data_IF_057220778223
#
_entry.id   IF_057220778223
#
_cell.length_a   1.000
_cell.length_b   1.000
_cell.length_c   1.000
_cell.angle_alpha   90.00
_cell.angle_beta   90.00
_cell.angle_gamma   90.00
#
_symmetry.space_group_name_H-M   'P 1'
#
loop_
_entity.id
_entity.type
_entity.pdbx_description
1 polymer ?
#
# COMPACT_ATOMS: atom_id res chain seq x y z
N UNK A 1 23.72 -56.31 -3.76
CA UNK A 1 22.84 -57.55 -3.05
C UNK A 1 21.73 -57.04 -3.11
N UNK A 2 20.74 -56.64 -3.98
CA UNK A 2 19.56 -57.49 -3.83
C UNK A 2 18.78 -57.27 -2.72
N UNK A 3 17.21 -56.42 -2.73
CA UNK A 3 16.75 -56.94 -4.45
C UNK A 3 15.41 -55.75 -4.26
N UNK A 4 14.43 -55.88 -5.19
CA UNK A 4 13.63 -55.62 -5.56
C UNK A 4 12.19 -56.40 -5.08
N UNK A 5 11.11 -55.51 -5.23
CA UNK A 5 9.88 -56.22 -5.06
C UNK A 5 8.61 -55.00 -5.49
N UNK A 6 8.29 -54.79 -7.02
CA UNK A 6 7.32 -54.40 -7.82
C UNK A 6 5.78 -55.23 -7.02
N UNK A 7 4.80 -54.34 -6.69
CA UNK A 7 3.59 -55.26 -7.07
C UNK A 7 2.15 -54.55 -7.40
N UNK A 8 2.29 -54.73 -8.44
CA UNK A 8 1.06 -54.79 -9.49
C UNK A 8 -0.14 -55.24 -9.22
N UNK A 9 -1.22 -54.44 -9.18
CA UNK A 9 -2.34 -55.43 -8.89
C UNK A 9 -3.39 -54.53 -9.53
N UNK A 10 -4.10 -55.81 -10.44
CA UNK A 10 -4.48 -55.65 -11.92
C UNK A 10 -6.40 -54.93 -12.09
N UNK A 11 -6.81 -54.19 -12.98
CA UNK A 11 -7.63 -54.17 -13.37
C UNK A 11 -9.01 -55.31 -13.44
N UNK A 12 -10.25 -54.82 -13.17
CA UNK A 12 -11.51 -55.49 -12.94
C UNK A 12 -12.57 -54.57 -13.48
N UNK A 13 -13.18 -54.65 -14.87
CA UNK A 13 -14.55 -54.05 -15.70
C UNK A 13 -15.55 -55.03 -15.22
N UNK A 14 -16.69 -54.36 -14.92
CA UNK A 14 -17.90 -55.15 -14.79
C UNK A 14 -19.21 -54.36 -15.64
N UNK A 15 -19.39 -54.81 -16.98
CA UNK A 15 -20.42 -54.05 -17.41
C UNK A 15 -21.95 -54.63 -17.06
N UNK A 16 -23.07 -54.47 -16.50
CA UNK A 16 -24.37 -55.34 -16.58
C UNK A 16 -24.81 -54.03 -17.44
N UNK A 17 -25.71 -54.02 -18.61
CA UNK A 17 -26.83 -53.35 -19.41
C UNK A 17 -28.20 -54.34 -18.54
N UNK A 18 -29.18 -53.26 -18.52
CA UNK A 18 -30.46 -54.14 -18.53
C UNK A 18 -31.98 -52.89 -18.55
N UNK A 19 -32.89 -52.94 -19.87
CA UNK A 19 -33.66 -52.62 -19.89
C UNK A 19 -34.84 -53.38 -19.49
N UNK A 20 -35.74 -52.43 -18.95
CA UNK A 20 -37.13 -52.74 -19.42
C UNK A 20 -37.99 -51.69 -19.16
N UNK A 21 -38.98 -51.72 -20.01
CA UNK A 21 -40.00 -50.80 -20.40
C UNK A 21 -41.08 -50.85 -19.24
N UNK A 22 -42.09 -50.09 -19.12
CA UNK A 22 -43.30 -50.01 -18.71
C UNK A 22 -43.86 -48.86 -18.20
N UNK A 23 -45.20 -48.21 -18.66
CA UNK A 23 -46.05 -47.91 -18.34
C UNK A 23 -46.78 -46.78 -17.30
N UNK A 24 -47.55 -46.08 -18.22
CA UNK A 24 -48.34 -45.21 -18.14
C UNK A 24 -48.93 -44.51 -16.54
N UNK A 25 -48.66 -43.60 -15.83
CA UNK A 25 -50.08 -42.99 -15.03
C UNK A 25 -50.49 -41.41 -14.65
N UNK A 26 -50.92 -40.97 -15.37
CA UNK A 26 -51.58 -39.38 -14.98
C UNK A 26 -52.16 -38.99 -13.43
N UNK A 27 -50.91 -38.28 -13.21
CA UNK A 27 -51.91 -37.83 -12.02
C UNK A 27 -51.38 -35.94 -11.55
N UNK A 28 -52.25 -35.38 -11.77
CA UNK A 28 -52.13 -33.90 -11.76
C UNK A 28 -51.54 -33.65 -10.32
N UNK A 29 -50.02 -33.07 -9.61
CA UNK A 29 -50.39 -32.07 -8.95
C UNK A 29 -49.26 -30.97 -9.00
N UNK A 30 -49.66 -29.96 -9.43
CA UNK A 30 -48.48 -28.80 -9.14
C UNK A 30 -48.18 -28.04 -7.77
N UNK A 31 -46.56 -29.01 -8.04
CA UNK A 31 -45.79 -28.27 -7.00
C UNK A 31 -44.67 -27.23 -7.37
N UNK A 32 -44.90 -26.20 -7.21
CA UNK A 32 -44.15 -24.90 -7.69
C UNK A 32 -43.14 -24.75 -7.15
N UNK A 33 -42.22 -25.54 -7.70
CA UNK A 33 -40.60 -24.95 -7.60
C UNK A 33 -40.20 -23.89 -7.50
N UNK A 34 -39.93 -23.32 -6.52
CA UNK A 34 -39.29 -22.40 -5.98
C UNK A 34 -37.80 -22.05 -6.69
N UNK A 35 -37.61 -21.51 -8.00
CA UNK A 35 -36.46 -21.21 -8.37
C UNK A 35 -35.63 -20.51 -7.54
N UNK A 36 -34.80 -20.62 -6.87
CA UNK A 36 -34.08 -20.25 -5.67
C UNK A 36 -32.72 -19.07 -6.71
N UNK A 37 -32.63 -17.55 -7.00
CA UNK A 37 -32.55 -16.58 -6.97
C UNK A 37 -30.87 -17.30 -7.63
N UNK A 38 -31.19 -16.97 -9.32
CA UNK A 38 -29.41 -17.25 -9.93
C UNK A 38 -28.60 -15.72 -9.23
N UNK A 39 -27.97 -16.66 -8.66
CA UNK A 39 -26.82 -15.54 -8.33
C UNK A 39 -26.03 -14.77 -9.48
N UNK A 40 -26.82 -13.62 -9.47
CA UNK A 40 -25.60 -12.90 -10.62
C UNK A 40 -24.23 -12.45 -10.68
N UNK A 41 -23.41 -13.93 -10.62
CA UNK A 41 -21.89 -13.90 -10.96
C UNK A 41 -21.38 -12.56 -12.09
N UNK A 42 -21.61 -11.48 -11.88
CA UNK A 42 -21.12 -10.32 -12.41
C UNK A 42 -19.61 -10.44 -12.12
N UNK A 43 -18.43 -10.74 -13.01
CA UNK A 43 -17.49 -10.70 -12.33
C UNK A 43 -17.25 -9.34 -11.89
N UNK A 44 -16.40 -9.29 -10.44
CA UNK A 44 -16.38 -8.19 -9.29
C UNK A 44 -15.29 -7.65 -10.59
N UNK A 45 -15.34 -6.47 -10.20
CA UNK A 45 -14.26 -5.54 -11.15
C UNK A 45 -13.30 -5.37 -10.24
N UNK A 46 -12.20 -5.37 -10.55
CA UNK A 46 -10.72 -5.49 -9.55
C UNK A 46 -9.73 -4.27 -9.79
N UNK A 47 -9.83 -3.39 -8.44
CA UNK A 47 -8.94 -2.81 -8.50
C UNK A 47 -7.49 -2.63 -8.09
N UNK A 48 -6.35 -3.14 -9.29
CA UNK A 48 -4.65 -3.38 -8.67
C UNK A 48 -4.20 -2.26 -8.30
N UNK A 49 -4.05 -2.55 -7.16
CA UNK A 49 -3.38 -1.79 -6.45
C UNK A 49 -1.85 -1.69 -5.99
N UNK A 50 -1.24 -1.08 -6.20
CA UNK A 50 0.32 -0.86 -5.84
C UNK A 50 0.81 0.09 -4.34
N UNK A 51 2.02 -0.44 -3.54
CA UNK A 51 2.37 -0.19 -2.65
C UNK A 51 3.38 -0.46 -2.00
N UNK A 52 4.15 0.08 -1.10
CA UNK A 52 5.63 -0.21 -0.12
C UNK A 52 4.98 -0.79 1.19
N UNK A 53 4.72 -1.50 1.62
CA UNK A 53 4.23 -2.03 2.84
C UNK A 53 5.37 -2.54 3.92
N UNK A 54 6.12 -1.41 4.24
CA UNK A 54 7.09 -0.85 5.17
C UNK A 54 6.76 0.83 5.46
N UNK A 55 5.44 1.37 5.89
CA UNK A 55 5.25 2.62 6.12
C UNK A 55 4.37 2.68 6.99
N UNK A 56 4.41 2.50 8.48
CA UNK A 56 3.32 2.71 9.27
C UNK A 56 3.13 3.93 9.40
N UNK A 57 2.11 4.51 9.80
CA UNK A 57 0.75 3.51 10.12
C UNK A 57 0.08 3.80 8.78
N UNK A 58 0.62 3.98 8.06
CA UNK A 58 -0.14 4.28 6.24
C UNK A 58 0.08 3.03 5.43
N UNK A 59 0.94 2.02 5.68
CA UNK A 59 0.93 0.76 4.74
C UNK A 59 1.71 0.46 5.33
N UNK A 60 1.48 -0.80 5.85
CA UNK A 60 2.56 -1.81 6.61
C UNK A 60 1.66 -3.37 6.85
N UNK A 61 2.83 -4.17 6.90
CA UNK A 61 2.56 -5.61 7.44
C UNK A 61 2.00 -5.59 8.92
N UNK A 62 0.74 -6.00 9.58
CA UNK A 62 0.45 -6.70 11.01
C UNK A 62 1.68 -7.81 11.34
N UNK A 63 1.04 -8.01 12.47
CA UNK A 63 2.31 -9.17 13.32
C UNK A 63 1.41 -10.86 12.28
N UNK A 64 0.71 -10.42 11.99
CA UNK A 64 0.10 -11.83 11.07
C UNK A 64 0.51 -11.74 9.85
N UNK A 65 1.55 -10.98 9.14
CA UNK A 65 1.55 -10.60 7.10
C UNK A 65 0.55 -10.06 6.79
N UNK A 66 -0.89 -9.35 7.27
CA UNK A 66 -1.58 -9.04 6.62
C UNK A 66 -1.22 -7.31 6.62
N UNK A 67 -1.71 -7.07 5.24
CA UNK A 67 -1.61 -5.66 4.75
C UNK A 67 -2.48 -5.12 5.70
N UNK A 68 -1.84 -3.61 6.28
CA UNK A 68 -2.93 -2.96 7.01
C UNK A 68 -2.38 -1.60 6.87
N UNK A 69 -3.04 -0.65 7.26
CA UNK A 69 -2.72 1.34 7.69
C UNK A 69 -3.74 1.98 7.09
N UNK A 70 -3.88 2.80 7.01
CA UNK A 70 -4.79 3.94 6.97
C UNK A 70 -5.11 3.57 5.31
N UNK A 71 -4.21 3.81 4.51
CA UNK A 71 -4.12 3.92 3.06
C UNK A 71 -4.57 2.64 2.28
N UNK A 72 -4.45 1.04 3.46
CA UNK A 72 -5.20 0.16 3.08
C UNK A 72 -6.52 0.20 3.37
N UNK A 73 -7.09 0.78 3.92
CA UNK A 73 -8.17 1.02 4.58
C UNK A 73 -9.08 2.16 3.69
N UNK A 74 -8.25 3.24 3.49
CA UNK A 74 -8.78 3.77 2.51
C UNK A 74 -8.95 3.28 1.01
N UNK A 75 -7.68 3.02 0.52
CA UNK A 75 -7.85 2.08 -1.28
C UNK A 75 -9.07 1.24 -1.21
N UNK A 76 -9.61 0.59 -0.17
CA UNK A 76 -10.48 -0.43 -0.19
C UNK A 76 -12.38 0.37 0.34
N UNK A 77 -12.32 1.56 0.63
CA UNK A 77 -13.34 2.32 0.67
C UNK A 77 -13.29 2.92 -0.55
N UNK A 78 -12.24 3.54 -1.58
CA UNK A 78 -11.81 4.43 -2.61
C UNK A 78 -12.61 3.44 -3.45
N UNK A 79 -12.39 1.69 -3.36
CA UNK A 79 -12.97 0.56 -4.13
C UNK A 79 -13.94 0.66 -3.91
N UNK A 80 -14.66 0.16 -2.67
CA UNK A 80 -15.83 0.31 -2.92
C UNK A 80 -16.64 1.46 -3.76
N UNK A 81 -16.41 2.30 -3.71
CA UNK A 81 -17.13 3.52 -4.04
C UNK A 81 -17.64 3.55 -6.06
N UNK A 82 -16.15 2.55 -6.66
CA UNK A 82 -16.72 2.36 -7.84
C UNK A 82 -16.55 1.08 -8.15
N UNK A 83 -17.11 0.37 -7.27
CA UNK A 83 -17.76 -1.18 -7.72
C UNK A 83 -16.81 -2.07 -7.50
N UNK A 84 -15.52 -1.95 -7.15
CA UNK A 84 -14.37 -2.34 -7.41
C UNK A 84 -13.77 -3.73 -6.01
N UNK A 85 -13.10 -4.51 -6.04
CA UNK A 85 -12.31 -5.51 -4.83
C UNK A 85 -10.74 -4.99 -5.08
N UNK A 86 -9.76 -4.55 -3.87
CA UNK A 86 -8.61 -4.36 -4.09
C UNK A 86 -7.30 -6.10 -4.21
N UNK A 87 -7.04 -5.69 -5.45
CA UNK A 87 -5.91 -6.83 -5.73
C UNK A 87 -4.89 -5.59 -5.38
N UNK A 88 -3.67 -5.98 -4.31
CA UNK A 88 -2.79 -5.75 -4.14
C UNK A 88 -1.18 -6.19 -4.15
N UNK A 89 -0.40 -5.34 -4.78
CA UNK A 89 0.53 -5.54 -4.81
C UNK A 89 2.28 -5.07 -3.97
N UNK A 90 2.66 -6.10 -3.53
CA UNK A 90 4.16 -5.23 -2.23
C UNK A 90 4.97 -5.06 -3.54
N UNK A 91 5.54 -3.88 -3.42
CA UNK A 91 6.65 -3.50 -4.73
C UNK A 91 7.46 -2.25 -3.81
N UNK A 92 9.14 -1.95 -3.81
CA UNK A 92 9.58 -1.05 -3.58
C UNK A 92 9.33 0.42 -4.20
N UNK A 93 9.15 1.72 -3.63
CA UNK A 93 8.98 2.57 -4.31
C UNK A 93 9.53 3.26 -5.70
N UNK A 94 10.65 2.70 -5.77
CA UNK A 94 11.55 3.17 -7.10
C UNK A 94 10.65 2.38 -8.15
N UNK A 95 9.41 1.32 -7.84
CA UNK A 95 8.92 0.62 -9.03
C UNK A 95 7.68 1.66 -9.34
N UNK A 96 7.01 2.41 -8.48
CA UNK A 96 5.81 2.87 -8.30
C UNK A 96 5.34 3.70 -10.03
N UNK A 97 6.04 4.63 -10.44
CA UNK A 97 6.29 5.14 -11.47
C UNK A 97 6.12 4.06 -12.57
N UNK A 98 6.89 3.42 -12.83
CA UNK A 98 7.03 2.30 -13.80
C UNK A 98 6.03 1.43 -13.67
N UNK A 99 5.60 0.88 -12.71
CA UNK A 99 4.36 0.15 -12.55
C UNK A 99 3.03 0.80 -13.17
N UNK A 100 2.54 2.32 -12.93
CA UNK A 100 1.42 3.11 -13.43
C UNK A 100 1.71 2.92 -15.14
N UNK A 101 2.90 3.40 -15.22
CA UNK A 101 2.92 3.88 -16.69
C UNK A 101 2.99 2.54 -18.08
N UNK A 102 3.64 1.29 -17.10
CA UNK A 102 3.35 -0.11 -17.90
C UNK A 102 2.01 -0.74 -17.56
N UNK A 103 0.95 -0.53 -16.74
CA UNK A 103 -0.33 -0.72 -16.81
C UNK A 103 -0.42 -1.93 -15.87
N UNK A 104 0.80 -2.27 -15.16
CA UNK A 104 0.80 -3.40 -14.11
C UNK A 104 0.26 -3.49 -13.14
N UNK A 105 0.16 -1.91 -12.27
CA UNK A 105 -1.18 -2.31 -11.73
C UNK A 105 -2.12 -0.60 -12.01
N UNK A 106 -3.25 -0.69 -11.66
CA UNK A 106 -3.87 0.61 -12.18
C UNK A 106 -3.78 1.88 -11.86
N UNK A 107 -3.66 1.48 -9.78
CA UNK A 107 -3.20 2.56 -9.27
C UNK A 107 -2.24 2.19 -8.18
N UNK A 108 -1.09 3.28 -7.80
CA UNK A 108 -0.54 3.31 -6.22
C UNK A 108 -1.09 4.21 -5.39
N UNK A 109 -1.20 3.56 -4.46
CA UNK A 109 -1.08 4.54 -2.91
C UNK A 109 -0.72 4.30 -1.51
N UNK A 110 1.04 5.14 -1.51
CA UNK A 110 2.01 4.50 -0.22
C UNK A 110 2.85 5.71 -0.15
N UNK A 111 2.16 7.13 0.21
CA UNK A 111 2.40 8.16 0.72
C UNK A 111 3.57 8.90 -0.15
N UNK A 112 2.76 9.18 -1.58
CA UNK A 112 3.71 9.82 -2.52
C UNK A 112 3.11 10.99 -2.80
N UNK A 113 4.13 12.32 -2.80
CA UNK A 113 3.87 13.44 -3.45
C UNK A 113 3.69 13.59 -4.77
N UNK A 114 2.65 14.20 -5.56
CA UNK A 114 2.19 14.66 -6.47
C UNK A 114 3.41 15.98 -6.68
N UNK A 115 4.44 15.60 -6.97
CA UNK A 115 5.48 16.26 -7.58
C UNK A 115 5.30 16.96 -9.42
N UNK A 116 5.78 17.96 -9.83
CA UNK A 116 5.84 18.44 -11.09
C UNK A 116 6.67 17.66 -12.06
N UNK A 117 7.62 16.91 -11.65
CA UNK A 117 8.36 15.76 -12.13
C UNK A 117 7.79 14.67 -12.43
N UNK A 118 7.19 14.24 -11.41
CA UNK A 118 6.17 13.33 -11.75
C UNK A 118 4.95 13.31 -12.34
N UNK A 119 4.75 14.12 -12.56
CA UNK A 119 3.09 14.63 -13.35
C UNK A 119 3.62 14.67 -14.79
N UNK A 120 4.86 14.96 -15.19
CA UNK A 120 5.26 14.43 -16.56
C UNK A 120 4.98 12.96 -17.05
N UNK A 121 4.93 12.14 -15.89
CA UNK A 121 4.92 10.89 -16.69
C UNK A 121 3.38 9.58 -15.56
N UNK A 122 2.85 10.69 -14.96
CA UNK A 122 1.38 9.91 -14.06
C UNK A 122 0.76 11.11 -13.85
N UNK A 123 -0.97 10.52 -13.85
CA UNK A 123 -1.96 11.14 -13.17
C UNK A 123 -1.68 11.06 -11.69
N UNK A 124 -2.33 11.80 -11.04
CA UNK A 124 -2.50 12.26 -9.60
C UNK A 124 -4.39 12.43 -9.19
N UNK A 125 -4.69 11.74 -8.12
CA UNK A 125 -5.60 12.28 -7.78
C UNK A 125 -5.80 13.30 -7.01
N UNK A 126 -6.76 14.15 -6.26
CA UNK A 126 -6.64 14.71 -5.08
C UNK A 126 -5.96 14.65 -4.19
N UNK A 127 -5.01 16.01 -3.33
CA UNK A 127 -4.63 15.43 -2.12
C UNK A 127 -5.64 14.61 -1.14
N UNK A 128 -5.36 13.29 -0.45
CA UNK A 128 -5.44 12.66 0.81
C UNK A 128 -5.31 12.87 1.62
N UNK A 129 -4.14 13.45 1.73
CA UNK A 129 -3.19 13.80 3.11
C UNK A 129 -2.42 15.01 3.36
N UNK A 130 -2.18 15.68 4.06
CA UNK A 130 -0.98 16.89 3.81
C UNK A 130 -0.38 16.74 4.86
N UNK A 131 0.82 16.86 4.17
CA UNK A 131 2.28 15.59 5.12
C UNK A 131 2.69 16.80 6.05
N UNK A 132 2.58 18.15 5.83
CA UNK A 132 3.46 19.25 7.51
C UNK A 132 4.72 19.00 7.14
N UNK A 133 5.41 18.57 8.08
CA UNK A 133 7.09 18.42 7.78
C UNK A 133 7.76 17.32 7.29
N UNK A 134 8.82 17.26 6.87
CA UNK A 134 10.01 16.50 7.18
C UNK A 134 10.46 16.50 8.61
N UNK A 135 11.10 15.06 9.18
CA UNK A 135 12.09 15.17 9.90
C UNK A 135 13.38 14.92 9.55
N UNK A 136 14.43 14.96 10.49
CA UNK A 136 16.07 14.74 10.99
C UNK A 136 15.89 14.03 11.88
N UNK A 137 16.38 12.88 11.74
CA UNK A 137 16.66 11.94 13.05
C UNK A 137 18.30 11.94 12.87
N UNK A 138 18.70 11.45 13.96
CA UNK A 138 19.67 11.14 14.24
C UNK A 138 20.02 9.92 15.55
N UNK A 139 21.51 9.28 15.19
CA UNK A 139 21.38 8.50 17.18
C UNK A 139 21.00 9.06 17.91
N UNK A 140 20.70 8.29 18.86
CA UNK A 140 20.31 8.59 20.70
C UNK A 140 21.71 9.45 21.15
N UNK A 141 23.11 9.58 20.61
CA UNK A 141 24.00 9.99 21.18
C UNK A 141 24.61 10.44 20.31
N UNK A 142 24.37 10.91 19.12
CA UNK A 142 25.11 11.45 18.25
C UNK A 142 24.87 13.38 18.08
N UNK A 143 25.76 14.05 18.65
CA UNK A 143 25.61 15.36 19.17
C UNK A 143 25.73 16.32 17.90
N UNK A 144 26.42 15.77 16.82
CA UNK A 144 27.04 17.05 15.40
C UNK A 144 26.26 17.44 14.78
N UNK A 145 24.67 17.37 14.91
CA UNK A 145 23.66 17.73 13.84
C UNK A 145 22.50 17.88 14.66
N UNK A 146 21.75 19.67 14.88
CA UNK A 146 21.36 19.74 15.85
C UNK A 146 20.21 20.72 14.29
N UNK A 147 20.55 20.97 13.52
CA UNK A 147 19.68 21.61 12.41
C UNK A 147 19.67 20.89 10.91
N UNK A 148 19.08 21.62 10.00
CA UNK A 148 18.89 20.97 9.21
C UNK A 148 20.36 21.44 8.27
N UNK A 149 21.08 22.72 8.25
CA UNK A 149 21.72 22.69 7.41
C UNK A 149 23.45 22.45 8.07
N UNK A 150 23.29 21.36 8.85
CA UNK A 150 24.72 20.51 9.99
C UNK A 150 24.52 19.72 8.52
N UNK A 151 23.52 18.91 8.14
CA UNK A 151 23.79 17.82 6.87
C UNK A 151 24.18 18.28 5.99
N UNK A 152 25.18 19.48 5.37
CA UNK A 152 26.10 19.55 4.74
C UNK A 152 27.38 18.47 4.95
N UNK A 153 27.94 18.11 3.96
CA UNK A 153 29.34 16.84 4.26
C UNK A 153 28.81 15.75 5.49
N UNK A 154 27.42 15.50 5.52
CA UNK A 154 27.09 14.24 6.02
C UNK A 154 26.83 13.28 4.68
N UNK A 155 26.47 11.81 5.40
CA UNK A 155 26.02 10.84 5.24
C UNK A 155 24.46 11.02 5.49
N UNK A 156 23.55 10.99 4.71
CA UNK A 156 21.89 10.87 4.73
C UNK A 156 21.60 9.80 4.44
N UNK A 157 20.41 8.81 5.07
CA UNK A 157 19.75 7.73 4.71
C UNK A 157 18.86 8.35 4.10
N UNK A 158 17.96 7.77 2.82
CA UNK A 158 16.30 8.23 2.52
C UNK A 158 16.06 7.36 1.55
N UNK A 159 14.65 6.78 1.33
CA UNK A 159 14.20 5.91 0.30
C UNK A 159 14.73 6.65 -1.15
N UNK A 160 15.05 5.96 -1.87
CA UNK A 160 15.52 6.23 -3.28
C UNK A 160 14.76 6.30 -4.69
N UNK A 161 14.72 7.13 -4.82
CA UNK A 161 13.68 8.22 -5.66
C UNK A 161 12.46 9.18 -4.69
N UNK A 162 12.63 9.26 -3.53
CA UNK A 162 11.95 9.78 -3.17
C UNK A 162 11.83 11.58 -2.61
N UNK A 163 11.19 11.88 -2.48
CA UNK A 163 11.48 13.41 -2.15
C UNK A 163 12.20 13.87 -0.88
N UNK A 164 12.19 12.79 -0.05
CA UNK A 164 13.28 12.70 1.25
C UNK A 164 14.54 12.62 0.72
N UNK A 165 14.97 11.70 -0.30
CA UNK A 165 16.26 12.05 -0.77
C UNK A 165 16.67 13.11 -1.59
N UNK A 166 15.76 13.92 -2.32
CA UNK A 166 15.76 15.16 -3.09
C UNK A 166 16.10 16.22 -2.20
N UNK A 167 15.34 16.13 -0.78
CA UNK A 167 15.51 16.87 0.44
C UNK A 167 17.29 16.79 0.85
N UNK A 168 17.60 15.70 0.67
CA UNK A 168 19.09 15.48 1.64
C UNK A 168 20.04 15.62 0.75
N UNK A 169 19.55 15.44 -0.80
CA UNK A 169 20.86 16.72 -1.63
C UNK A 169 20.66 17.84 -2.08
N UNK A 170 19.77 18.90 -1.63
CA UNK A 170 19.41 20.16 -1.52
C UNK A 170 19.77 20.66 -0.68
N UNK A 171 19.83 19.95 0.91
CA UNK A 171 20.63 20.35 2.50
C UNK A 171 22.57 20.41 1.96
N UNK A 172 22.48 19.86 0.73
CA UNK A 172 24.23 19.47 1.34
C UNK A 172 24.69 18.23 1.59
N UNK A 173 23.96 16.79 1.66
CA UNK A 173 24.32 15.93 1.91
C UNK A 173 25.49 15.48 0.98
N UNK A 174 26.62 15.19 1.87
CA UNK A 174 28.02 14.60 0.43
C UNK A 174 27.55 13.44 0.33
N UNK A 175 26.94 12.38 1.10
CA UNK A 175 26.40 11.16 0.08
C UNK A 175 25.14 10.95 0.62
N UNK A 176 24.11 9.82 0.20
CA UNK A 176 23.17 9.00 0.06
C UNK A 176 23.42 8.20 0.06
N UNK A 177 23.28 7.50 0.85
CA UNK A 177 22.93 6.10 1.30
C UNK A 177 21.38 5.49 1.44
N UNK A 178 20.89 5.12 0.11
CA UNK A 178 20.21 4.83 -0.76
C UNK A 178 19.29 3.60 0.11
N UNK A 179 18.02 3.45 0.29
CA UNK A 179 17.44 2.72 0.55
C UNK A 179 16.45 2.32 -0.06
N UNK A 180 16.10 0.91 -0.46
CA UNK A 180 14.71 0.56 -1.03
C UNK A 180 13.89 0.45 -0.66
N UNK A 181 13.40 0.01 0.88
CA UNK A 181 12.30 0.20 1.64
C UNK A 181 12.61 0.88 2.82
N UNK A 182 11.59 1.82 2.92
CA UNK A 182 10.99 2.92 4.39
C UNK A 182 12.29 1.57 5.54
N UNK A 183 11.73 1.00 6.29
CA UNK A 183 12.38 -0.30 7.10
C UNK A 183 13.60 -0.35 7.13
N UNK A 184 14.56 0.81 6.06
CA UNK A 184 15.92 0.12 5.97
C UNK A 184 16.52 1.32 6.00
N UNK A 185 15.70 2.69 6.13
CA UNK A 185 16.72 3.34 6.49
C UNK A 185 16.68 4.13 8.01
N UNK A 186 15.93 3.66 9.06
CA UNK A 186 16.43 3.01 10.25
C UNK A 186 17.62 2.67 10.78
N UNK A 187 17.64 0.86 9.81
CA UNK A 187 18.31 0.30 10.00
C UNK A 187 19.97 0.72 9.91
N UNK A 188 20.16 1.80 8.69
CA UNK A 188 20.84 2.27 7.91
C UNK A 188 21.57 3.40 8.83
N UNK A 189 20.54 4.12 10.00
CA UNK A 189 21.18 5.21 10.74
C UNK A 189 21.50 4.11 12.00
N UNK A 190 20.56 3.07 12.30
CA UNK A 190 21.39 1.96 13.93
C UNK A 190 22.34 1.58 13.68
N UNK A 191 23.00 0.72 12.38
CA UNK A 191 24.11 0.56 11.85
C UNK A 191 25.31 1.67 12.02
N UNK A 192 24.53 2.48 11.81
CA UNK A 192 26.00 3.62 11.75
C UNK A 192 26.47 3.68 10.44
N UNK A 193 25.85 3.43 8.97
CA UNK A 193 25.90 3.57 7.48
C UNK A 193 25.27 5.00 7.03
N UNK A 194 25.00 5.52 7.93
CA UNK A 194 24.20 7.17 7.64
C UNK A 194 24.72 8.10 9.27
N UNK A 195 24.47 9.45 8.83
CA UNK A 195 24.75 10.34 10.04
C UNK A 195 23.13 10.16 10.16
N UNK A 196 22.94 10.71 9.38
CA UNK A 196 21.44 11.33 9.71
C UNK A 196 20.30 10.30 8.54
N UNK A 197 18.81 10.18 9.32
CA UNK A 197 17.65 10.03 8.56
C UNK A 197 16.79 11.16 7.97
N UNK A 198 16.24 11.50 6.60
CA UNK A 198 15.13 12.24 6.44
C UNK A 198 14.71 11.25 6.02
N UNK A 199 12.76 11.68 6.86
CA UNK A 199 11.67 10.73 6.50
C UNK A 199 10.48 11.81 7.17
N UNK A 200 9.02 11.39 6.50
CA UNK A 200 7.83 11.79 7.24
C UNK A 200 7.85 11.82 8.68
N UNK A 201 7.32 13.10 8.77
CA UNK A 201 6.71 13.09 10.49
C UNK A 201 6.04 12.12 10.93
N UNK A 202 5.06 11.46 9.42
CA UNK A 202 4.10 10.63 10.48
C UNK A 202 5.17 9.21 11.21
N UNK A 203 6.21 8.81 10.33
CA UNK A 203 7.02 8.05 10.12
C UNK A 203 7.84 8.06 10.67
N UNK A 204 8.51 9.19 11.27
CA UNK A 204 9.57 9.15 12.47
C UNK A 204 8.77 9.20 13.33
N UNK A 205 7.51 9.62 14.23
CA UNK A 205 6.81 9.10 15.14
C UNK A 205 6.28 8.18 15.40
N UNK A 206 5.90 7.38 14.27
CA UNK A 206 5.50 6.01 14.77
C UNK A 206 7.07 4.86 15.38
N UNK A 207 8.02 5.45 14.44
CA UNK A 207 8.63 4.58 14.59
C UNK A 207 9.69 4.82 15.90
N UNK A 208 9.77 6.30 16.54
CA UNK A 208 10.40 6.32 17.93
C UNK A 208 9.15 6.07 19.19
N UNK A 209 8.13 6.08 18.32
CA UNK A 209 7.19 5.35 19.67
C UNK A 209 7.07 3.90 19.73
N UNK A 210 7.50 3.15 18.92
CA UNK A 210 7.59 1.80 18.91
C UNK A 210 9.01 1.33 19.21
N UNK A 211 10.24 2.00 20.22
CA UNK A 211 11.56 2.00 20.42
C UNK A 211 12.22 2.44 19.99
N UNK A 212 12.42 2.89 19.07
CA UNK A 212 12.98 4.15 18.26
C UNK A 212 13.66 5.16 18.98
N UNK A 213 13.13 5.30 19.78
CA UNK A 213 13.01 6.85 20.96
C UNK A 213 14.31 6.00 21.72
N UNK A 214 14.96 4.93 21.99
CA UNK A 214 16.00 4.67 22.97
C UNK A 214 17.48 4.48 21.79
N UNK A 215 17.23 4.57 20.89
CA UNK A 215 18.18 4.46 19.06
C UNK A 215 18.08 5.62 18.49
N UNK A 216 17.58 6.49 18.60
CA UNK A 216 17.58 7.49 17.57
C UNK A 216 16.59 9.00 18.07
N UNK A 217 17.05 10.02 18.18
CA UNK A 217 16.03 11.74 18.03
C UNK A 217 16.07 12.30 16.65
N UNK A 218 14.61 13.16 16.93
CA UNK A 218 14.64 13.68 15.97
C UNK A 218 15.44 15.02 16.42
N UNK A 219 16.30 15.47 15.60
CA UNK A 219 16.95 17.15 15.67
C UNK A 219 16.18 18.36 15.00
N UNK A 220 15.55 17.88 13.97
CA UNK A 220 15.48 19.27 13.59
C UNK A 220 13.67 18.52 12.68
N UNK A 221 13.28 19.70 11.80
CA UNK A 221 12.26 19.52 11.02
C UNK A 221 12.91 20.82 10.10
N UNK A 222 11.56 20.36 8.62
CA UNK A 222 11.70 21.18 7.42
C UNK A 222 10.22 21.13 6.99
N UNK A 223 9.62 22.55 6.99
CA UNK A 223 8.37 22.45 6.67
C UNK A 223 8.00 21.64 4.73
N UNK A 224 7.02 21.38 4.91
CA UNK A 224 6.28 20.86 3.37
C UNK A 224 5.17 21.43 3.37
N UNK A 225 4.32 21.69 2.36
CA UNK A 225 3.29 21.97 1.70
C UNK A 225 3.31 20.98 0.50
N UNK A 226 3.68 20.13 0.61
CA UNK A 226 3.49 18.65 0.28
C UNK A 226 2.09 17.59 0.42
N UNK A 227 1.26 17.11 -0.11
CA UNK A 227 0.07 15.75 -0.15
C UNK A 227 0.93 14.70 -1.23
N UNK A 228 0.10 14.03 -0.05
CA UNK A 228 0.06 12.55 -0.57
C UNK A 228 -1.16 12.48 -1.55
N UNK A 229 -0.95 11.51 -2.68
CA UNK A 229 -1.60 11.43 -3.86
C UNK A 229 -1.32 10.04 -3.84
N UNK A 230 -2.73 9.81 -4.96
CA UNK A 230 -3.04 8.08 -5.48
C UNK A 230 -2.04 8.47 -7.33
N UNK A 231 -1.02 7.77 -7.36
CA UNK A 231 -1.10 7.73 -9.00
C UNK A 231 -1.51 6.60 -9.71
N UNK A 232 -1.78 6.78 -11.04
CA UNK A 232 -2.26 6.30 -11.94
C UNK A 232 -1.45 6.70 -13.31
N UNK A 233 -2.15 5.64 -14.85
CA UNK A 233 -1.62 6.14 -15.70
C UNK A 233 -1.65 7.42 -16.28
N UNK A 234 -1.03 8.23 -17.00
CA UNK A 234 -1.13 9.53 -17.00
C UNK A 234 -2.06 9.27 -18.25
N UNK A 235 -2.27 8.39 -19.16
CA UNK A 235 -3.47 8.29 -20.14
C UNK A 235 -5.11 8.03 -19.74
N UNK A 236 -5.54 7.88 -18.21
CA UNK A 236 -6.32 7.22 -17.44
C UNK A 236 -7.26 8.11 -17.13
N UNK A 237 -7.65 9.01 -17.95
CA UNK A 237 -8.29 10.24 -17.48
C UNK A 237 -9.51 9.88 -16.81
N UNK A 238 -10.14 8.49 -17.30
CA UNK A 238 -11.57 7.87 -16.57
C UNK A 238 -11.15 7.22 -15.01
N UNK A 239 -9.87 6.48 -15.06
CA UNK A 239 -9.45 6.42 -13.68
C UNK A 239 -9.66 7.25 -12.19
N UNK A 240 -8.65 8.53 -13.00
CA UNK A 240 -8.50 9.71 -12.52
C UNK A 240 -9.94 10.58 -12.08
N UNK A 241 -11.16 10.33 -12.81
CA UNK A 241 -11.87 11.13 -12.45
C UNK A 241 -12.59 10.16 -11.67
N UNK A 242 -12.91 8.63 -11.90
CA UNK A 242 -13.89 7.52 -10.88
C UNK A 242 -12.89 7.51 -9.41
N UNK A 243 -11.43 7.71 -9.37
CA UNK A 243 -10.63 7.41 -8.18
C UNK A 243 -11.01 8.64 -7.49
N UNK A 244 -11.24 10.32 -7.76
CA UNK A 244 -11.29 11.59 -7.34
C UNK A 244 -12.93 11.59 -6.87
N UNK A 245 -14.06 11.01 -7.98
CA UNK A 245 -14.96 11.13 -7.34
C UNK A 245 -15.41 10.02 -6.02
N UNK A 246 -14.54 9.04 -6.31
CA UNK A 246 -14.64 8.16 -4.59
C UNK A 246 -14.41 8.81 -3.72
N UNK A 247 -12.97 8.94 -3.53
CA UNK A 247 -12.64 10.01 -2.67
C UNK A 247 -12.75 10.96 -1.90
N UNK A 248 -13.33 11.51 -3.12
CA UNK A 248 -14.42 12.84 -2.29
C UNK A 248 -15.59 11.92 -1.71
N UNK A 249 -16.45 11.25 -1.76
CA UNK A 249 -17.46 10.70 -1.16
C UNK A 249 -17.08 10.13 -0.12
N UNK A 250 -15.94 9.18 0.15
CA UNK A 250 -14.78 8.88 0.74
C UNK A 250 -15.19 10.11 2.26
N UNK A 251 -14.33 11.21 1.80
CA UNK A 251 -14.22 11.99 2.76
C UNK A 251 -15.47 13.18 3.06
N UNK A 252 -16.83 13.41 2.50
CA UNK A 252 -17.98 14.06 2.49
C UNK A 252 -18.78 12.73 3.45
N UNK A 253 -18.75 11.53 3.39
CA UNK A 253 -19.52 10.66 4.03
C UNK A 253 -19.50 10.24 5.63
N UNK A 254 -17.97 10.91 6.04
CA UNK A 254 -17.20 10.76 7.25
C UNK A 254 -16.48 9.71 7.03
N UNK A 255 -16.66 8.65 6.40
CA UNK A 255 -15.18 7.66 6.84
C UNK A 255 -14.02 8.31 6.55
N UNK A 256 -13.66 8.82 5.73
CA UNK A 256 -12.20 9.46 5.83
C UNK A 256 -11.64 9.08 7.43
N UNK A 257 -12.45 10.42 8.17
CA UNK A 257 -12.31 10.38 9.56
C UNK A 257 -12.37 9.94 10.45
N UNK A 258 -13.30 8.50 10.26
CA UNK A 258 -13.43 7.30 11.11
C UNK A 258 -11.97 6.57 10.86
N UNK A 259 -11.42 6.72 10.02
CA UNK A 259 -10.15 5.93 9.01
C UNK A 259 -9.03 6.77 9.88
N UNK A 260 -9.16 8.31 9.78
CA UNK A 260 -8.15 8.92 9.77
C UNK A 260 -8.08 8.93 11.83
N UNK A 261 -9.29 8.79 12.41
CA UNK A 261 -8.92 8.87 14.02
C UNK A 261 -8.66 7.45 14.10
N UNK A 262 -8.77 5.94 13.79
CA UNK A 262 -8.24 4.54 13.59
C UNK A 262 -6.80 4.71 14.09
N UNK A 263 -6.16 5.05 12.69
CA UNK A 263 -5.02 5.15 12.72
C UNK A 263 -3.96 6.27 13.25
N UNK A 264 -4.30 7.39 13.45
CA UNK A 264 -3.45 8.13 14.13
C UNK A 264 -4.28 8.84 15.15
N UNK A 265 -4.97 8.49 15.74
CA UNK A 265 -5.85 8.93 16.83
C UNK A 265 -6.26 9.90 17.51
N UNK A 266 -6.24 10.89 16.33
CA UNK A 266 -6.77 12.42 16.31
C UNK A 266 -7.87 13.15 15.21
N UNK A 267 -8.43 13.84 15.93
CA UNK A 267 -9.72 13.64 14.36
C UNK A 267 -9.36 14.89 13.60
N UNK A 268 -9.47 15.18 12.24
CA UNK A 268 -9.55 15.66 10.95
C UNK A 268 -9.81 16.85 11.49
N UNK A 269 -11.20 17.04 11.74
CA UNK A 269 -11.97 18.20 12.52
C UNK A 269 -10.92 19.03 13.93
N UNK A 270 -10.15 19.42 13.46
CA UNK A 270 -10.02 19.95 15.04
C UNK A 270 -10.54 21.23 15.82
N UNK A 271 -11.70 20.56 15.90
CA UNK A 271 -13.14 21.50 16.45
C UNK A 271 -13.11 20.64 17.87
#
# INVERSE_FOLDING_TARGET
MMGRTALKITLAVAMAAGLLLGVSGCGKSAEAEKQAPASKAGTEKVLRVGGEATYPPFLFKDEHGHYVGFEMDLIKAVAKEIGAEVAYTDMPFSRFMTAVENKKVDVVISAVEGTAERAEKAAFSDVYYKKGVYCILVRKDDDRIHAADDLKGKMVTAVKGSTNEALAKKLGADQIVEAEYNADIFKNLEAGKADAVITDEPLAYYYLGHGGAEKAKTVATVPSDDGFVILMNKEDVKMQQDINGALKKVMENGVYDQLFHKWFNVSVSGK
#
